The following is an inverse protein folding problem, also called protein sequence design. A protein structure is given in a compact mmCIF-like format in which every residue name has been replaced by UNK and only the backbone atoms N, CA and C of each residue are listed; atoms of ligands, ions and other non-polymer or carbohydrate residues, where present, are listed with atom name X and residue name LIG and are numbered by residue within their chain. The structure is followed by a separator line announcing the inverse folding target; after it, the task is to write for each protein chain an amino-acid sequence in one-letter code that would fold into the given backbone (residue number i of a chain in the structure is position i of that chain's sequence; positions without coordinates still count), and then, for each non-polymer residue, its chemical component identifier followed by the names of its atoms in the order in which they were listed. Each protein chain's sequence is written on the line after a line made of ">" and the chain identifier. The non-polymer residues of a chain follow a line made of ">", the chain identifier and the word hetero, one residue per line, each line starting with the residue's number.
data_IF_048390881571
#
_entry.id   IF_048390881571
#
_cell.length_a   1.000
_cell.length_b   1.000
_cell.length_c   1.000
_cell.angle_alpha   90.00
_cell.angle_beta   90.00
_cell.angle_gamma   90.00
#
_symmetry.space_group_name_H-M   'P 1'
#
loop_
_entity.id
_entity.type
_entity.pdbx_description
1 polymer ?
#
# COMPACT_ATOMS: atom_id res chain seq x y z
N UNK A 1 35.30 9.99 -20.90
CA UNK A 1 35.88 8.81 -20.04
C UNK A 1 35.55 8.72 -18.57
N UNK A 2 34.79 8.00 -18.42
CA UNK A 2 34.32 7.30 -17.04
C UNK A 2 35.62 6.96 -16.24
N UNK A 3 35.36 7.53 -14.98
CA UNK A 3 35.32 6.20 -13.58
C UNK A 3 34.16 6.28 -12.97
N UNK A 4 33.98 4.79 -13.22
CA UNK A 4 32.63 4.13 -12.25
C UNK A 4 33.11 3.71 -10.80
N UNK A 5 32.66 4.08 -10.05
CA UNK A 5 32.39 3.60 -8.68
C UNK A 5 31.99 2.61 -8.44
N UNK A 6 32.75 1.69 -8.09
CA UNK A 6 32.12 0.39 -7.25
C UNK A 6 32.29 -0.02 -6.08
N UNK A 7 30.81 0.17 -5.53
CA UNK A 7 30.97 -0.40 -3.74
C UNK A 7 30.74 -1.77 -3.84
N UNK A 8 32.13 -2.14 -3.45
CA UNK A 8 32.33 -3.69 -2.66
C UNK A 8 31.48 -4.04 -1.54
N UNK A 9 30.19 -5.01 -1.38
CA UNK A 9 29.67 -5.19 -0.28
C UNK A 9 30.61 -6.69 0.62
N UNK A 10 30.96 -6.64 1.82
CA UNK A 10 31.45 -7.63 2.25
C UNK A 10 31.21 -8.24 2.94
N UNK A 11 30.58 -9.70 3.06
CA UNK A 11 29.44 -10.48 4.15
C UNK A 11 30.44 -11.29 4.93
N UNK A 12 30.19 -10.59 6.24
CA UNK A 12 30.86 -11.61 7.71
C UNK A 12 29.63 -12.66 7.48
N UNK A 13 31.11 -13.97 7.48
CA UNK A 13 30.37 -15.24 7.97
C UNK A 13 31.06 -15.60 9.21
N UNK A 14 30.61 -16.60 9.84
CA UNK A 14 30.83 -17.78 10.73
C UNK A 14 30.60 -17.08 12.41
N UNK A 15 30.42 -18.36 13.33
CA UNK A 15 30.50 -19.28 13.48
C UNK A 15 29.59 -20.45 14.87
N UNK A 16 29.23 -20.99 13.61
CA UNK A 16 28.53 -21.95 15.23
C UNK A 16 29.58 -23.15 15.92
N UNK A 17 29.24 -22.83 17.54
CA UNK A 17 29.77 -23.40 18.41
C UNK A 17 28.76 -24.48 18.76
N UNK A 18 29.69 -26.15 18.91
CA UNK A 18 29.13 -27.15 18.99
C UNK A 18 29.50 -27.23 20.39
N UNK A 19 29.13 -28.05 21.76
CA UNK A 19 29.67 -28.64 23.00
C UNK A 19 28.42 -29.82 23.19
N UNK A 20 29.14 -31.15 22.91
CA UNK A 20 28.56 -32.06 23.75
C UNK A 20 29.39 -32.48 25.23
N UNK A 21 28.71 -32.96 26.17
CA UNK A 21 29.08 -33.56 27.38
C UNK A 21 28.18 -34.39 27.96
N UNK A 22 28.64 -35.63 28.38
CA UNK A 22 27.59 -36.99 28.70
C UNK A 22 27.82 -37.27 30.10
N UNK A 23 27.27 -38.40 30.16
CA UNK A 23 27.01 -39.69 31.18
C UNK A 23 26.82 -39.15 32.46
N UNK A 24 25.83 -39.49 33.15
CA UNK A 24 25.73 -39.97 34.44
C UNK A 24 24.69 -41.31 34.73
N UNK A 25 25.03 -42.07 34.90
CA UNK A 25 24.19 -43.25 35.37
C UNK A 25 23.75 -43.87 36.45
N UNK A 26 22.69 -43.71 37.09
CA UNK A 26 22.50 -44.16 38.62
C UNK A 26 21.24 -45.27 38.35
N UNK A 27 21.75 -46.47 38.56
CA UNK A 27 20.28 -47.63 38.63
C UNK A 27 19.70 -47.19 40.26
N UNK A 28 18.26 -47.43 40.37
CA UNK A 28 17.81 -47.63 41.73
C UNK A 28 16.43 -48.46 41.21
N UNK A 29 16.56 -49.74 41.80
CA UNK A 29 15.26 -51.00 41.91
C UNK A 29 14.01 -49.95 42.93
N UNK A 30 12.90 -50.89 42.23
CA UNK A 30 11.84 -50.47 43.17
C UNK A 30 10.36 -50.49 42.45
N UNK A 31 9.63 -51.82 42.29
CA UNK A 31 8.77 -52.32 42.21
C UNK A 31 7.51 -52.01 41.82
N UNK A 32 6.95 -53.05 40.75
CA UNK A 32 5.67 -52.43 39.53
C UNK A 32 4.56 -52.80 40.82
N UNK A 33 3.48 -52.18 40.53
CA UNK A 33 1.88 -52.35 40.99
C UNK A 33 1.30 -52.58 39.53
N UNK A 34 0.54 -53.60 39.53
CA UNK A 34 -0.32 -53.92 37.93
C UNK A 34 -1.05 -53.20 38.12
N UNK A 35 -1.74 -52.59 37.38
CA UNK A 35 -2.85 -51.51 36.42
C UNK A 35 -3.47 -52.43 35.23
N UNK A 36 -4.73 -51.81 35.06
CA UNK A 36 -5.42 -52.56 33.58
C UNK A 36 -5.16 -52.07 32.60
N UNK A 37 -5.13 -52.77 31.48
CA UNK A 37 -5.33 -52.18 30.25
C UNK A 37 -6.50 -52.38 29.60
N UNK A 38 -6.75 -50.48 30.04
CA UNK A 38 -8.18 -50.23 28.60
C UNK A 38 -7.72 -49.94 27.49
N UNK A 39 -8.14 -50.79 26.66
CA UNK A 39 -7.78 -50.58 25.40
C UNK A 39 -8.69 -48.77 24.63
N UNK A 40 -7.60 -47.88 24.59
CA UNK A 40 -7.87 -46.54 24.07
C UNK A 40 -7.70 -46.93 22.61
N UNK A 41 -8.75 -47.30 21.48
CA UNK A 41 -8.98 -47.18 20.40
C UNK A 41 -8.43 -45.91 19.90
N UNK A 42 -7.46 -45.40 18.98
CA UNK A 42 -6.85 -44.41 18.36
C UNK A 42 -8.02 -43.71 17.70
N UNK A 43 -8.46 -42.95 18.34
CA UNK A 43 -9.37 -42.10 17.52
C UNK A 43 -8.52 -41.42 15.70
N UNK A 44 -8.94 -41.36 14.91
CA UNK A 44 -8.37 -40.90 13.63
C UNK A 44 -8.84 -39.08 13.97
N UNK A 45 -7.70 -38.56 13.75
CA UNK A 45 -7.85 -36.95 13.84
C UNK A 45 -8.53 -36.33 12.99
N UNK A 46 -9.76 -35.65 13.45
CA UNK A 46 -10.78 -35.13 12.82
C UNK A 46 -10.00 -34.34 12.16
N UNK A 47 -10.02 -34.01 10.50
CA UNK A 47 -9.77 -33.22 9.55
C UNK A 47 -10.57 -32.07 9.34
N UNK A 48 -9.23 -30.82 10.15
CA UNK A 48 -10.19 -29.85 10.10
C UNK A 48 -10.01 -29.44 8.66
N UNK A 49 -11.41 -28.59 8.28
CA UNK A 49 -11.53 -28.12 7.36
C UNK A 49 -10.72 -26.88 6.66
N UNK A 50 -9.71 -27.19 5.32
CA UNK A 50 -8.85 -26.40 4.37
C UNK A 50 -9.07 -25.05 4.79
N UNK A 51 -8.02 -24.14 5.00
CA UNK A 51 -8.50 -23.18 5.05
C UNK A 51 -8.51 -22.61 3.10
N UNK A 52 -9.63 -22.07 2.74
CA UNK A 52 -9.39 -21.86 1.25
C UNK A 52 -8.46 -20.67 0.87
N UNK A 53 -7.79 -20.65 0.36
CA UNK A 53 -6.46 -20.01 -0.35
C UNK A 53 -7.35 -18.28 -0.64
N UNK A 54 -6.80 -17.50 -0.24
CA UNK A 54 -7.09 -16.09 -0.32
C UNK A 54 -6.90 -15.72 -1.80
N UNK A 55 -8.50 -15.30 -2.60
CA UNK A 55 -7.85 -14.85 -4.52
C UNK A 55 -6.18 -13.75 -3.78
N UNK A 56 -5.66 -14.16 -5.23
CA UNK A 56 -4.54 -13.18 -5.37
C UNK A 56 -5.08 -12.25 -5.77
N UNK A 57 -6.21 -11.56 -6.18
CA UNK A 57 -6.27 -10.28 -6.41
C UNK A 57 -7.06 -9.99 -5.15
N UNK A 58 -7.95 -10.55 -4.38
CA UNK A 58 -8.75 -9.93 -3.09
C UNK A 58 -7.10 -9.75 -1.76
N UNK A 59 -5.83 -10.24 -1.78
CA UNK A 59 -4.87 -9.39 -1.77
C UNK A 59 -4.21 -8.71 -2.51
N UNK A 60 -4.46 -8.45 -3.20
CA UNK A 60 -3.60 -6.95 -3.82
C UNK A 60 -4.54 -6.02 -3.83
N UNK A 61 -6.08 -6.26 -3.35
CA UNK A 61 -6.77 -5.20 -2.92
C UNK A 61 -6.62 -4.56 -1.77
N UNK A 62 -6.16 -5.47 -0.82
CA UNK A 62 -6.13 -5.28 0.68
C UNK A 62 -4.84 -4.80 0.69
N UNK A 63 -3.46 -5.13 -0.37
CA UNK A 63 -2.40 -4.32 -0.05
C UNK A 63 -2.45 -2.74 -0.51
N UNK A 64 -3.19 -2.37 -1.95
CA UNK A 64 -3.56 -1.27 -2.40
C UNK A 64 -4.63 -0.61 -1.31
N UNK A 65 -5.46 -1.27 -0.61
CA UNK A 65 -6.19 -0.56 0.67
C UNK A 65 -5.36 0.43 1.58
N UNK A 66 -4.64 -1.06 2.11
CA UNK A 66 -3.14 -0.16 2.91
C UNK A 66 -2.64 0.84 2.80
N UNK A 67 -1.72 0.58 1.22
CA UNK A 67 -1.16 2.02 0.83
C UNK A 67 -1.58 2.78 0.87
N UNK A 68 -2.91 3.43 0.04
CA UNK A 68 -3.62 4.10 -0.33
C UNK A 68 -4.65 4.99 0.92
N UNK A 69 -4.07 4.32 2.43
CA UNK A 69 -4.69 4.31 3.64
C UNK A 69 -3.73 5.13 4.16
N UNK A 70 -2.83 4.70 3.82
CA UNK A 70 -1.21 5.19 4.66
C UNK A 70 -0.66 6.59 3.57
N UNK A 71 -1.02 6.72 2.32
CA UNK A 71 -0.54 7.72 0.93
C UNK A 71 -2.04 8.64 1.45
N UNK A 72 -3.06 8.86 1.94
CA UNK A 72 -3.81 9.73 2.37
C UNK A 72 -3.28 10.64 3.98
N UNK A 73 -3.00 9.64 4.52
CA UNK A 73 -2.76 10.51 5.88
C UNK A 73 -1.33 11.14 6.05
N UNK A 74 -0.10 10.35 4.76
CA UNK A 74 0.94 10.84 4.70
C UNK A 74 0.90 11.96 4.36
N UNK A 75 0.15 12.71 3.27
CA UNK A 75 -0.22 13.45 2.28
C UNK A 75 -0.87 14.71 3.45
N UNK A 76 -1.80 14.38 4.08
CA UNK A 76 -2.66 15.53 5.12
C UNK A 76 -1.22 15.89 5.55
N UNK A 77 0.00 15.26 5.92
CA UNK A 77 0.96 15.58 7.09
C UNK A 77 2.03 16.73 5.99
N UNK A 78 2.01 16.05 4.88
CA UNK A 78 2.96 16.90 3.73
C UNK A 78 2.78 17.69 3.63
N UNK A 79 0.74 17.93 3.38
CA UNK A 79 0.21 19.52 3.28
C UNK A 79 0.60 20.74 4.29
N UNK A 80 0.57 19.98 5.44
CA UNK A 80 0.77 20.90 6.77
C UNK A 80 2.22 21.40 6.65
N UNK A 81 3.20 20.66 6.41
CA UNK A 81 4.21 20.69 6.25
C UNK A 81 4.78 21.55 4.66
N UNK A 82 4.05 21.73 4.19
CA UNK A 82 4.11 22.71 3.05
C UNK A 82 3.62 24.24 3.11
N UNK A 83 2.56 24.38 4.25
CA UNK A 83 1.78 25.28 4.77
C UNK A 83 2.93 26.04 5.64
N UNK A 84 3.45 25.32 6.48
CA UNK A 84 4.33 25.99 7.34
C UNK A 84 5.88 26.66 6.54
N UNK A 85 6.46 25.95 5.27
CA UNK A 85 7.14 26.18 5.06
C UNK A 85 6.69 27.23 3.73
N UNK A 86 5.66 27.48 3.63
CA UNK A 86 4.91 28.78 2.79
C UNK A 86 4.44 28.41 1.14
N UNK A 87 4.81 27.37 0.72
CA UNK A 87 4.46 26.49 -0.18
C UNK A 87 2.85 26.03 -0.51
N UNK A 88 2.10 27.44 -0.50
CA UNK A 88 0.46 27.09 -0.46
C UNK A 88 -0.02 26.33 -1.50
N UNK A 89 0.77 26.61 -2.37
CA UNK A 89 -0.06 25.88 -3.77
C UNK A 89 0.89 24.14 -3.80
N UNK A 90 1.64 23.41 -3.03
CA UNK A 90 2.27 22.82 -2.84
C UNK A 90 1.37 22.19 -1.44
N UNK A 91 0.87 22.81 -0.67
CA UNK A 91 -0.25 22.12 0.38
C UNK A 91 -1.60 21.93 -0.40
N UNK A 92 -2.04 22.78 -0.81
CA UNK A 92 -3.21 22.45 -1.56
C UNK A 92 -2.79 21.30 -2.59
N UNK A 93 -2.30 20.82 -3.51
CA UNK A 93 -1.76 19.83 -4.06
C UNK A 93 -2.05 19.00 -3.44
N UNK A 94 -1.02 18.43 -2.11
CA UNK A 94 -0.87 17.10 -1.19
C UNK A 94 -2.23 16.89 -0.78
N UNK A 95 -3.37 18.24 -0.44
CA UNK A 95 -4.65 18.06 0.01
C UNK A 95 -5.66 17.40 -1.04
N UNK A 96 -5.44 17.93 -2.28
CA UNK A 96 -6.02 17.32 -3.55
C UNK A 96 -5.63 16.03 -3.64
N UNK A 97 -4.89 15.38 -3.39
CA UNK A 97 -3.91 14.18 -3.91
C UNK A 97 -4.48 13.61 -2.46
N UNK A 98 -4.13 13.84 -1.40
CA UNK A 98 -5.01 13.04 0.32
C UNK A 98 -6.37 12.88 0.06
N UNK A 99 -7.36 13.73 -0.72
CA UNK A 99 -8.64 13.60 -0.85
C UNK A 99 -8.79 12.31 -2.00
N UNK A 100 -7.88 12.57 -3.23
CA UNK A 100 -8.14 11.59 -4.19
C UNK A 100 -8.00 10.01 -3.15
N UNK A 101 -6.31 10.07 -2.72
CA UNK A 101 -6.70 8.51 -1.87
C UNK A 101 -6.96 8.37 -0.92
N UNK A 102 -8.37 8.40 -0.52
CA UNK A 102 -9.01 8.81 0.43
C UNK A 102 -10.47 8.05 -0.79
N UNK A 103 -10.91 8.14 -2.35
CA UNK A 103 -11.58 7.66 -2.60
C UNK A 103 -11.10 6.75 -3.45
N UNK A 104 -9.91 6.40 -3.41
CA UNK A 104 -9.11 5.08 -3.99
C UNK A 104 -9.26 4.44 -3.28
N UNK A 105 -9.43 4.61 -1.71
CA UNK A 105 -9.19 3.23 -0.57
C UNK A 105 -10.60 3.07 -0.14
N UNK A 106 -11.52 3.86 -0.46
CA UNK A 106 -13.01 4.09 -0.29
C UNK A 106 -13.00 2.61 -1.16
N UNK A 107 -12.69 2.94 -2.43
CA UNK A 107 -13.23 1.64 -3.58
C UNK A 107 -12.45 0.95 -3.34
N UNK A 108 -11.63 0.53 -3.17
CA UNK A 108 -10.77 -0.86 -3.21
C UNK A 108 -11.49 -1.62 -1.64
N UNK A 109 -12.05 -0.80 -0.72
CA UNK A 109 -12.52 -1.82 0.28
C UNK A 109 -13.89 -1.96 0.27
N UNK A 110 -14.41 -1.41 -0.80
CA UNK A 110 -15.81 -1.74 -1.70
C UNK A 110 -15.93 -3.14 -2.00
N UNK A 111 -14.90 -3.13 -3.00
CA UNK A 111 -14.41 -4.57 -3.78
C UNK A 111 -14.19 -5.48 -3.04
N UNK A 112 -13.12 -5.45 -1.52
CA UNK A 112 -12.74 -6.64 -0.81
C UNK A 112 -13.97 -6.63 0.18
N UNK A 113 -14.98 -6.06 0.43
CA UNK A 113 -16.39 -6.70 0.90
C UNK A 113 -16.96 -7.42 -0.10
N UNK A 114 -17.30 -6.77 -1.09
CA UNK A 114 -18.18 -7.49 -2.20
C UNK A 114 -17.49 -8.91 -2.39
N UNK A 115 -15.92 -8.85 -1.90
CA UNK A 115 -15.42 -10.34 -2.17
C UNK A 115 -15.35 -11.08 -1.16
N UNK A 116 -16.13 -10.61 -0.09
CA UNK A 116 -16.29 -11.46 1.28
C UNK A 116 -14.77 -11.02 1.93
N UNK A 117 -13.69 -10.12 1.57
CA UNK A 117 -12.87 -9.81 2.35
C UNK A 117 -13.53 -8.73 3.49
N UNK A 118 -12.39 -8.47 4.64
CA UNK A 118 -12.61 -7.12 5.53
C UNK A 118 -11.48 -6.52 5.20
N UNK A 119 -11.98 -5.30 4.86
CA UNK A 119 -10.65 -3.77 4.28
C UNK A 119 -9.84 -3.63 5.79
N UNK A 120 -8.82 -3.98 6.26
CA UNK A 120 -7.67 -3.84 7.06
C UNK A 120 -6.50 -2.67 6.30
N UNK A 121 -6.41 -1.62 7.09
CA UNK A 121 -5.08 -1.14 7.17
C UNK A 121 -3.85 -0.96 8.31
N UNK A 122 -3.06 -0.94 8.49
CA UNK A 122 -1.96 -0.52 9.40
C UNK A 122 -1.39 0.59 9.21
N UNK A 123 -2.23 2.04 9.98
CA UNK A 123 -1.51 3.56 9.86
C UNK A 123 -0.40 3.39 10.27
N UNK A 124 1.00 3.68 9.54
CA UNK A 124 2.49 4.05 9.83
C UNK A 124 2.18 5.42 10.56
N UNK A 125 3.03 6.22 10.99
CA UNK A 125 3.71 7.54 10.86
C UNK A 125 3.99 8.03 10.29
N UNK A 126 4.02 9.17 9.35
CA UNK A 126 5.03 9.39 8.45
C UNK A 126 6.16 10.25 8.45
N UNK A 127 6.94 9.66 8.21
CA UNK A 127 8.10 10.51 7.74
C UNK A 127 8.27 12.09 6.88
N UNK A 128 7.86 13.04 8.02
CA UNK A 128 7.50 14.18 7.40
C UNK A 128 9.29 15.41 7.20
N UNK A 129 9.44 15.46 6.37
CA UNK A 129 11.16 16.37 6.16
C UNK A 129 10.25 17.53 5.20
N UNK A 130 11.16 18.12 4.55
CA UNK A 130 10.94 19.54 4.10
C UNK A 130 10.05 19.09 2.48
N UNK A 131 9.46 19.97 2.31
CA UNK A 131 8.27 20.29 1.67
C UNK A 131 9.01 20.04 0.14
N UNK A 132 10.52 19.93 -0.46
CA UNK A 132 11.13 19.43 -1.56
C UNK A 132 11.25 17.78 -1.20
N UNK A 133 11.90 17.50 -0.29
CA UNK A 133 11.95 16.42 -0.08
C UNK A 133 10.67 15.51 0.16
N UNK A 134 9.43 15.82 1.11
CA UNK A 134 8.42 15.15 0.65
C UNK A 134 7.67 15.27 -0.98
N UNK A 135 7.88 16.14 -1.56
CA UNK A 135 7.64 15.69 -3.24
C UNK A 135 8.20 15.33 -3.70
N UNK A 136 9.50 14.80 -3.41
CA UNK A 136 10.61 13.62 -4.17
C UNK A 136 10.06 12.57 -3.65
N UNK A 137 9.70 12.26 -2.47
CA UNK A 137 9.36 11.11 -1.78
C UNK A 137 7.46 10.60 -2.56
N UNK A 138 6.80 11.68 -2.55
CA UNK A 138 5.50 11.10 -3.38
C UNK A 138 6.13 10.94 -4.83
N UNK A 139 6.64 11.71 -5.12
CA UNK A 139 6.90 11.12 -6.46
C UNK A 139 7.15 9.78 -6.98
N UNK A 140 8.43 9.63 -6.61
CA UNK A 140 8.70 7.75 -6.19
C UNK A 140 7.64 7.17 -5.60
N UNK A 141 6.67 7.61 -4.70
CA UNK A 141 5.22 6.43 -4.35
C UNK A 141 4.91 6.50 -5.80
N UNK A 142 4.09 7.72 -6.16
CA UNK A 142 3.06 7.63 -7.28
C UNK A 142 3.74 7.03 -8.17
N UNK A 143 4.96 7.31 -8.83
CA UNK A 143 5.43 6.34 -9.59
C UNK A 143 5.55 5.26 -9.69
N UNK A 144 6.10 4.45 -8.73
CA UNK A 144 6.07 2.93 -8.66
C UNK A 144 4.71 2.28 -8.76
N UNK A 145 3.23 3.02 -8.32
CA UNK A 145 2.02 3.18 -8.12
C UNK A 145 1.72 2.53 -9.84
N UNK A 146 2.18 3.75 -10.41
CA UNK A 146 2.16 3.89 -11.83
C UNK A 146 2.21 3.25 -13.03
N UNK A 147 3.27 2.70 -12.78
CA UNK A 147 4.84 2.06 -13.45
C UNK A 147 4.46 0.61 -13.24
N UNK A 148 3.95 0.30 -12.14
CA UNK A 148 4.59 -1.35 -11.22
C UNK A 148 3.00 -1.39 -10.72
N UNK A 149 2.56 -1.17 -9.60
CA UNK A 149 1.94 -1.97 -8.71
C UNK A 149 0.68 -2.08 -9.44
N UNK A 150 0.12 -1.27 -9.83
CA UNK A 150 -1.28 -0.93 -10.54
C UNK A 150 -1.47 -1.86 -11.62
N UNK A 151 -0.65 -1.55 -13.09
CA UNK A 151 -0.76 -3.12 -13.91
C UNK A 151 -0.32 -4.19 -13.77
N UNK A 152 0.30 -4.45 -12.42
CA UNK A 152 0.82 -5.91 -11.99
C UNK A 152 -0.80 -6.15 -11.53
N UNK A 153 -1.41 -5.23 -10.83
CA UNK A 153 -2.91 -6.12 -10.06
C UNK A 153 -3.82 -5.97 -11.25
N UNK A 154 -3.78 -4.77 -12.03
CA UNK A 154 -4.96 -4.88 -13.38
C UNK A 154 -4.65 -5.95 -13.49
N UNK A 155 -3.30 -6.64 -14.20
CA UNK A 155 -3.43 -7.86 -15.01
C UNK A 155 -3.50 -9.06 -14.57
N UNK A 156 -3.55 -8.96 -13.17
CA UNK A 156 -3.64 -10.41 -12.25
C UNK A 156 -5.59 -9.76 -12.54
N UNK A 157 -6.35 -9.26 -11.91
CA UNK A 157 -7.59 -9.31 -11.77
C UNK A 157 -8.14 -9.49 -13.59
N UNK A 158 -7.56 -8.87 -14.70
CA UNK A 158 -8.13 -9.34 -15.83
C UNK A 158 -8.06 -11.08 -16.18
N UNK A 159 -7.05 -11.60 -15.83
CA UNK A 159 -6.76 -12.98 -15.84
C UNK A 159 -7.51 -13.65 -15.16
N UNK A 160 -8.60 -13.64 -14.24
CA UNK A 160 -9.21 -13.54 -13.31
C UNK A 160 -10.74 -13.48 -13.84
N UNK A 161 -10.60 -12.35 -14.26
CA UNK A 161 -12.13 -11.72 -14.51
C UNK A 161 -12.87 -11.26 -13.80
N UNK A 162 -12.11 -10.47 -12.94
CA UNK A 162 -12.85 -9.74 -11.57
C UNK A 162 -12.67 -8.23 -11.77
N UNK A 163 -13.99 -8.55 -12.64
CA UNK A 163 -14.04 -6.55 -13.66
C UNK A 163 -14.10 -5.08 -12.22
N UNK A 164 -15.03 -5.65 -11.17
CA UNK A 164 -14.79 -4.42 -10.25
C UNK A 164 -13.41 -4.39 -9.50
N UNK A 165 -12.66 -5.30 -9.49
CA UNK A 165 -11.12 -4.98 -8.89
C UNK A 165 -10.04 -4.58 -10.29
N UNK A 166 -10.57 -5.14 -11.62
CA UNK A 166 -10.25 -4.29 -12.16
C UNK A 166 -10.45 -2.68 -12.55
N UNK A 167 -11.71 -2.35 -12.47
CA UNK A 167 -11.84 -0.93 -12.69
C UNK A 167 -11.77 -0.17 -11.16
N UNK A 168 -11.21 -0.65 -9.99
CA UNK A 168 -10.83 0.53 -8.92
C UNK A 168 -8.99 0.95 -9.34
N UNK A 169 -8.50 -0.89 -9.71
CA UNK A 169 -7.05 -0.61 -9.90
C UNK A 169 -6.85 0.78 -11.33
N UNK A 170 -7.79 0.50 -12.08
CA UNK A 170 -7.40 1.51 -13.24
C UNK A 170 -7.70 2.94 -13.09
N UNK A 171 -8.67 2.97 -12.31
CA UNK A 171 -8.95 4.29 -11.34
C UNK A 171 -7.74 4.88 -10.84
N UNK A 172 -7.42 4.18 -9.66
CA UNK A 172 -6.35 5.10 -8.93
C UNK A 172 -4.97 5.00 -10.24
N UNK A 173 -4.74 3.61 -10.61
CA UNK A 173 -3.37 3.93 -11.13
C UNK A 173 -3.53 4.82 -12.65
N UNK A 174 -4.93 5.84 -13.11
CA UNK A 174 -4.76 7.09 -13.59
C UNK A 174 -4.52 8.12 -12.85
N UNK A 175 -4.98 8.10 -11.87
CA UNK A 175 -4.87 9.91 -10.90
C UNK A 175 -3.75 9.76 -10.26
N UNK A 176 -2.89 8.43 -10.18
CA UNK A 176 -1.20 8.33 -9.76
C UNK A 176 -0.91 9.03 -10.92
N UNK A 177 -1.06 8.87 -12.77
CA UNK A 177 -0.08 9.12 -13.08
C UNK A 177 -0.15 10.77 -13.03
N UNK A 178 -1.32 11.00 -12.87
CA UNK A 178 -1.28 12.57 -12.54
C UNK A 178 -1.23 13.34 -11.47
N UNK A 179 -0.72 12.75 -9.95
CA UNK A 179 -0.10 12.82 -9.03
C UNK A 179 1.56 13.01 -9.33
N UNK A 180 2.09 12.21 -9.61
CA UNK A 180 3.39 11.95 -10.25
C UNK A 180 4.04 12.99 -10.98
N UNK A 181 2.84 13.72 -12.52
CA UNK A 181 3.30 14.61 -12.98
C UNK A 181 3.08 15.88 -12.12
N UNK A 182 1.88 16.25 -11.83
CA UNK A 182 1.73 17.46 -10.70
C UNK A 182 2.80 17.86 -9.83
N UNK A 183 3.37 16.72 -9.03
CA UNK A 183 4.41 16.62 -7.96
C UNK A 183 5.73 16.99 -8.48
N UNK A 184 5.54 16.44 -10.01
CA UNK A 184 6.93 16.95 -10.71
C UNK A 184 7.25 18.25 -11.03
N UNK A 185 6.01 18.70 -11.92
CA UNK A 185 5.83 19.98 -11.79
C UNK A 185 6.17 21.12 -11.20
N UNK A 186 5.41 20.40 -9.99
CA UNK A 186 5.99 21.52 -8.51
C UNK A 186 7.22 21.42 -7.86
N UNK A 187 7.93 20.34 -8.18
CA UNK A 187 9.25 20.16 -7.19
C UNK A 187 10.26 21.29 -8.67
N UNK A 188 10.17 20.74 -9.86
CA UNK A 188 10.50 21.48 -10.86
C UNK A 188 10.12 23.55 -10.54
N UNK A 189 9.62 23.33 -10.21
CA UNK A 189 9.08 25.42 -9.94
C UNK A 189 8.58 25.39 -9.03
N UNK A 190 9.13 25.08 -7.87
CA UNK A 190 8.95 25.04 -5.89
C UNK A 190 8.55 26.51 -5.94
N UNK A 191 9.50 27.91 -6.59
CA UNK A 191 8.89 29.27 -5.66
C UNK A 191 7.33 29.70 -6.81
N UNK A 192 7.43 29.21 -8.13
CA UNK A 192 5.81 29.41 -8.43
C UNK A 192 4.73 29.04 -7.76
N UNK A 193 4.97 27.89 -6.93
CA UNK A 193 4.30 26.92 -6.23
C UNK A 193 4.32 27.23 -4.15
N UNK A 194 4.68 28.67 -4.28
CA UNK A 194 4.34 28.97 -2.63
C UNK A 194 2.94 29.80 -2.88
N UNK A 195 2.60 30.41 -4.14
CA UNK A 195 1.59 31.18 -4.16
C UNK A 195 0.38 30.09 -4.45
N UNK A 196 -1.16 30.22 -3.76
CA UNK A 196 -2.09 29.44 -3.63
C UNK A 196 -2.36 28.76 -5.13
N UNK A 197 -2.92 27.63 -5.67
CA UNK A 197 -3.40 27.09 -6.51
C UNK A 197 -4.83 26.20 -6.31
N UNK A 198 -5.48 26.43 -7.24
CA UNK A 198 -6.45 25.33 -6.92
C UNK A 198 -6.82 24.17 -7.19
N UNK A 199 -7.38 23.17 -7.13
CA UNK A 199 -7.24 21.69 -7.48
C UNK A 199 -8.66 21.11 -7.56
N UNK A 200 -9.36 20.26 -8.33
CA UNK A 200 -10.00 19.51 -8.31
C UNK A 200 -10.01 18.15 -8.51
N UNK A 201 -11.26 17.86 -7.50
CA UNK A 201 -10.77 15.96 -7.73
C UNK A 201 -12.15 15.17 -8.11
N UNK A 202 -12.21 14.25 -9.45
CA UNK A 202 -13.14 13.13 -9.49
C UNK A 202 -13.86 12.38 -8.38
N UNK A 203 -15.08 13.02 -8.01
CA UNK A 203 -15.22 12.11 -6.62
C UNK A 203 -15.71 10.77 -7.22
N UNK A 204 -15.27 10.12 -8.15
CA UNK A 204 -15.29 8.78 -8.58
C UNK A 204 -13.88 8.28 -9.08
N UNK A 205 -13.22 8.83 -9.06
CA UNK A 205 -11.93 8.06 -9.48
C UNK A 205 -10.40 8.20 -9.01
N UNK A 206 -10.91 9.89 -8.86
CA UNK A 206 -9.61 10.68 -7.70
C UNK A 206 -9.04 11.28 -8.48
N UNK A 207 -9.05 11.22 -9.99
CA UNK A 207 -8.74 11.90 -11.31
C UNK A 207 -8.11 13.73 -10.44
N UNK A 208 -7.21 14.01 -10.38
CA UNK A 208 -6.55 15.08 -10.00
C UNK A 208 -6.25 16.18 -11.14
N UNK A 209 -6.73 17.25 -10.93
CA UNK A 209 -6.43 18.29 -12.06
C UNK A 209 -6.93 20.08 -11.24
N UNK A 210 -5.40 20.72 -12.03
CA UNK A 210 -5.83 22.21 -11.70
C UNK A 210 -7.14 22.82 -12.32
N UNK A 211 -7.66 21.99 -13.34
CA UNK A 211 -8.93 22.77 -14.00
C UNK A 211 -9.74 21.53 -13.88
N UNK A 212 -11.28 22.03 -13.16
CA UNK A 212 -12.92 21.06 -13.29
C UNK A 212 -12.70 20.17 -14.35
N UNK A 213 -12.33 20.84 -15.40
CA UNK A 213 -12.59 19.94 -16.90
C UNK A 213 -11.48 19.01 -17.83
N UNK A 214 -10.24 18.85 -16.84
CA UNK A 214 -9.14 18.55 -16.79
C UNK A 214 -8.93 17.07 -16.29
N UNK A 215 -9.97 17.03 -15.26
CA UNK A 215 -10.14 15.80 -14.43
C UNK A 215 -10.81 14.41 -15.22
N UNK A 216 -11.28 14.74 -16.37
CA UNK A 216 -12.31 14.00 -17.12
C UNK A 216 -13.02 13.09 -16.30
N UNK A 217 -13.88 13.35 -15.41
CA UNK A 217 -14.38 12.93 -14.61
C UNK A 217 -15.94 12.04 -14.92
N UNK A 218 -15.59 10.61 -15.84
CA UNK A 218 -16.39 10.07 -16.40
C UNK A 218 -16.90 8.87 -16.47
N UNK A 219 -18.31 7.77 -15.95
CA UNK A 219 -18.17 6.71 -15.84
C UNK A 219 -19.22 6.29 -16.96
N UNK A 220 -18.40 5.25 -17.35
CA UNK A 220 -19.21 5.08 -18.87
C UNK A 220 -19.66 5.69 -19.44
N UNK A 221 -19.22 6.66 -19.89
CA UNK A 221 -19.58 8.08 -20.44
C UNK A 221 -20.59 9.37 -19.87
N UNK A 222 -20.60 9.07 -18.85
CA UNK A 222 -21.23 9.90 -18.40
C UNK A 222 -20.75 10.64 -17.35
N UNK A 223 -20.76 12.20 -17.18
CA UNK A 223 -20.04 13.21 -16.76
C UNK A 223 -20.81 13.02 -15.00
N UNK A 224 -19.52 12.59 -14.19
CA UNK A 224 -19.79 12.31 -12.80
C UNK A 224 -19.33 13.93 -12.04
N UNK A 225 -19.50 14.26 -11.05
CA UNK A 225 -18.97 15.45 -9.78
C UNK A 225 -17.82 15.28 -9.58
N UNK A 226 -17.52 16.69 -9.31
CA UNK A 226 -15.69 17.25 -9.94
C UNK A 226 -15.80 17.79 -8.27
N UNK A 227 -14.97 17.71 -6.93
CA UNK A 227 -14.80 18.50 -5.37
C UNK A 227 -14.07 19.54 -5.95
N UNK A 228 -14.00 20.72 -6.07
CA UNK A 228 -13.19 22.18 -5.76
C UNK A 228 -12.47 21.26 -4.21
N UNK A 229 -10.62 21.05 -3.81
CA UNK A 229 -10.40 21.04 -2.83
C UNK A 229 -9.40 22.27 -2.36
N UNK A 230 -9.95 22.73 -1.38
CA UNK A 230 -8.71 23.71 -1.21
C UNK A 230 -7.46 23.58 0.04
#
# INVERSE_FOLDING_TARGET
>A
MNPTLKIRYIAKKTAIFTSAAALGMLALVGCAPTTPSAKVEPTQPEEQPATKAQSPTLKNLEMAYNGESNAHVMYLDYAKKADEEGYKGVASLFRAAARAEEIHKENHAKVIKEMGGTPQNTIATPEVKSTQENLQHAIKGESYERDTMYPDFIKEAKAKGEKNAVQTFTYAGNAEAGHAKLYTEALNNLDAWKAPKQFYVCSVSGQTAMNANETNCTVDGVKKPVEEVR
#
